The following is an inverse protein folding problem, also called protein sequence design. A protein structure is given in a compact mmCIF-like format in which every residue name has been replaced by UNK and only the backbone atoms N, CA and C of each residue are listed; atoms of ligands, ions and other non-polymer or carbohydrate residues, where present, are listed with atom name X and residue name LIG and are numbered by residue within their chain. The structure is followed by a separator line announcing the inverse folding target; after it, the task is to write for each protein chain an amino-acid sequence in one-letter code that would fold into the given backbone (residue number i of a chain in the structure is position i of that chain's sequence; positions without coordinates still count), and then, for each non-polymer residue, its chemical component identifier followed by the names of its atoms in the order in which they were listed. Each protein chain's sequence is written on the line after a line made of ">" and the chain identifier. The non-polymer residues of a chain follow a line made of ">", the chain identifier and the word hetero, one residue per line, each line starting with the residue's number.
data_IF_742182286640
#
_entry.id   IF_742182286640
#
_cell.length_a   1.000
_cell.length_b   1.000
_cell.length_c   1.000
_cell.angle_alpha   90.00
_cell.angle_beta   90.00
_cell.angle_gamma   90.00
#
_symmetry.space_group_name_H-M   'P 1'
#
loop_
_entity.id
_entity.type
_entity.pdbx_description
1 polymer ?
#
# COMPACT_ATOMS: atom_id res chain seq x y z
N UNK A 1 -23.25 -49.69 44.90
CA UNK A 1 -24.08 -49.64 44.27
C UNK A 1 -24.05 -48.18 43.89
N UNK A 2 -23.52 -47.63 43.04
CA UNK A 2 -23.64 -47.09 42.21
C UNK A 2 -23.77 -45.05 41.99
N UNK A 3 -22.74 -44.72 41.26
CA UNK A 3 -22.78 -43.76 40.36
C UNK A 3 -23.98 -43.25 39.85
N UNK A 4 -23.76 -41.69 39.70
CA UNK A 4 -23.09 -40.69 38.48
C UNK A 4 -23.40 -39.97 38.84
N UNK A 5 -22.40 -38.84 38.64
CA UNK A 5 -21.54 -38.00 37.65
C UNK A 5 -22.50 -37.37 36.75
N UNK A 6 -22.26 -35.94 36.58
CA UNK A 6 -22.56 -34.68 35.24
C UNK A 6 -21.82 -34.05 36.03
N UNK A 7 -20.35 -33.29 35.19
CA UNK A 7 -19.70 -32.57 34.80
C UNK A 7 -20.84 -31.72 33.97
N UNK A 8 -21.42 -30.14 34.43
CA UNK A 8 -21.57 -29.30 33.32
C UNK A 8 -20.02 -28.46 32.56
N UNK A 9 -19.91 -28.66 31.95
CA UNK A 9 -18.15 -28.21 31.37
C UNK A 9 -19.82 -27.25 30.83
N UNK A 10 -19.71 -26.21 30.60
CA UNK A 10 -19.87 -25.17 29.72
C UNK A 10 -18.54 -24.36 28.61
N UNK A 11 -18.41 -25.30 27.79
CA UNK A 11 -17.64 -25.17 26.68
C UNK A 11 -17.95 -23.54 26.52
N UNK A 12 -17.34 -22.56 26.45
CA UNK A 12 -17.17 -20.98 26.62
C UNK A 12 -16.61 -21.32 24.76
N UNK A 13 -17.03 -21.35 23.74
CA UNK A 13 -16.67 -20.75 22.42
C UNK A 13 -16.40 -19.46 22.62
N UNK A 14 -15.13 -18.78 23.34
CA UNK A 14 -14.23 -17.40 22.81
C UNK A 14 -14.52 -16.81 22.02
N UNK A 15 -15.39 -16.68 21.07
CA UNK A 15 -15.61 -15.77 19.76
C UNK A 15 -15.30 -14.39 20.87
N UNK A 16 -14.56 -13.64 20.24
CA UNK A 16 -13.25 -12.69 20.66
C UNK A 16 -14.34 -11.72 19.35
N UNK A 17 -15.84 -11.72 19.26
CA UNK A 17 -16.16 -10.72 18.68
C UNK A 17 -15.87 -9.05 19.48
N UNK A 18 -14.32 -8.97 19.23
CA UNK A 18 -14.26 -7.61 19.09
C UNK A 18 -14.23 -6.72 18.00
N UNK A 19 -15.13 -5.71 18.22
CA UNK A 19 -15.52 -4.70 17.24
C UNK A 19 -14.89 -4.47 16.29
N UNK A 20 -15.17 -4.46 14.60
CA UNK A 20 -13.90 -4.43 13.64
C UNK A 20 -14.39 -2.45 13.94
N UNK A 21 -12.95 -1.87 14.09
CA UNK A 21 -13.06 -0.34 13.90
C UNK A 21 -13.26 0.37 12.57
N UNK A 22 -13.23 -0.55 11.17
CA UNK A 22 -13.48 -0.48 9.99
C UNK A 22 -13.55 -1.75 9.04
N UNK A 23 -14.38 -1.50 7.76
CA UNK A 23 -13.75 -2.43 7.20
C UNK A 23 -13.63 -1.71 5.46
N UNK A 24 -12.48 -2.59 4.55
CA UNK A 24 -11.71 -1.80 3.44
C UNK A 24 -12.06 -2.41 2.70
N UNK A 25 -12.04 -2.27 1.15
CA UNK A 25 -11.52 -3.53 0.07
C UNK A 25 -10.19 -3.95 0.04
N UNK A 26 -9.75 -2.80 0.15
CA UNK A 26 -8.29 -3.29 0.07
C UNK A 26 -7.37 -2.38 1.49
N UNK A 27 -6.87 -3.09 2.21
CA UNK A 27 -5.73 -2.89 3.72
C UNK A 27 -3.94 -2.93 2.91
N UNK A 28 -3.45 -2.25 2.65
CA UNK A 28 -1.93 -1.91 2.35
C UNK A 28 -1.15 -1.80 3.74
N UNK A 29 -0.15 -2.76 4.04
CA UNK A 29 0.55 -2.75 4.87
C UNK A 29 1.95 -2.29 4.94
N UNK A 30 2.26 -0.86 5.17
CA UNK A 30 3.38 -0.15 4.86
C UNK A 30 3.07 0.89 4.06
N UNK A 31 3.53 1.76 4.40
CA UNK A 31 3.11 3.26 3.68
C UNK A 31 4.80 3.59 3.01
N UNK A 32 5.93 2.72 2.79
CA UNK A 32 7.04 2.98 1.53
C UNK A 32 6.43 3.22 0.56
N UNK A 33 7.62 3.35 -0.77
CA UNK A 33 7.14 3.99 -2.00
C UNK A 33 6.26 2.26 -2.74
N UNK A 34 6.54 1.43 -2.15
CA UNK A 34 5.95 -0.03 -2.85
C UNK A 34 4.41 0.30 -2.48
N UNK A 35 3.67 0.30 -0.87
CA UNK A 35 2.44 0.26 -0.22
C UNK A 35 1.79 1.68 -0.86
N UNK A 36 2.41 3.33 -0.72
CA UNK A 36 1.76 3.85 -1.18
C UNK A 36 1.77 4.18 -2.78
N UNK A 37 2.00 3.28 -3.85
CA UNK A 37 1.93 3.51 -5.00
C UNK A 37 0.95 2.44 -5.16
N UNK A 38 0.88 0.74 -4.72
CA UNK A 38 -0.30 0.44 -4.34
C UNK A 38 -1.26 0.58 -3.93
N UNK A 39 -1.73 1.82 -3.18
CA UNK A 39 -2.21 2.33 -2.34
C UNK A 39 -3.14 3.45 -3.87
N UNK A 40 -2.15 4.33 -4.22
CA UNK A 40 -3.06 5.07 -5.30
C UNK A 40 -3.58 4.46 -6.87
N UNK A 41 -2.87 3.11 -7.15
CA UNK A 41 -3.70 2.37 -7.61
C UNK A 41 -5.06 1.58 -7.62
N UNK A 42 -4.94 1.13 -6.68
CA UNK A 42 -6.03 0.46 -5.89
C UNK A 42 -7.43 1.60 -5.72
N UNK A 43 -7.07 2.41 -4.88
CA UNK A 43 -7.84 3.80 -4.65
C UNK A 43 -8.77 4.36 -5.85
N UNK A 44 -7.10 4.81 -6.43
CA UNK A 44 -8.05 5.62 -7.93
C UNK A 44 -9.45 4.34 -9.52
N UNK A 45 -8.82 3.05 -8.85
CA UNK A 45 -10.34 2.01 -9.14
C UNK A 45 -11.72 1.94 -8.45
N UNK A 46 -12.00 2.89 -7.22
CA UNK A 46 -12.57 2.80 -6.38
C UNK A 46 -12.83 1.99 -5.51
N UNK A 47 -11.42 1.49 -5.33
CA UNK A 47 -11.30 0.36 -3.99
C UNK A 47 -11.15 1.84 -2.76
N UNK A 48 -12.20 1.11 -1.49
CA UNK A 48 -12.01 1.16 -0.29
C UNK A 48 -10.37 0.98 0.28
N UNK A 49 -9.35 2.13 0.17
CA UNK A 49 -8.18 1.52 0.49
C UNK A 49 -7.61 2.29 1.56
N UNK A 50 -7.45 1.58 2.83
CA UNK A 50 -6.51 1.82 3.65
C UNK A 50 -5.21 1.76 4.03
N UNK A 51 -4.17 2.89 3.80
CA UNK A 51 -2.62 2.45 4.22
C UNK A 51 -2.10 2.53 5.61
N UNK A 52 -2.31 1.25 6.25
CA UNK A 52 -1.33 1.13 7.99
C UNK A 52 0.26 1.79 7.61
N UNK A 53 0.82 2.53 8.17
CA UNK A 53 2.36 2.48 8.08
C UNK A 53 2.58 3.21 9.81
N UNK A 54 3.72 2.64 10.08
CA UNK A 54 4.25 2.93 11.01
C UNK A 54 5.43 4.58 10.89
N UNK A 55 5.15 5.18 9.81
CA UNK A 55 6.00 6.35 9.19
C UNK A 55 7.50 5.74 8.87
N UNK A 56 8.05 4.66 9.34
CA UNK A 56 9.44 4.24 9.53
C UNK A 56 10.11 4.28 8.26
N UNK A 57 9.06 4.56 6.91
CA UNK A 57 10.34 4.04 5.41
C UNK A 57 11.47 4.37 6.11
N UNK A 58 12.16 2.84 5.28
CA UNK A 58 13.93 3.20 5.43
C UNK A 58 14.24 4.58 4.51
N UNK A 59 13.40 4.84 3.58
CA UNK A 59 13.85 5.53 2.45
C UNK A 59 13.91 7.42 3.01
N UNK A 60 13.01 7.89 3.99
CA UNK A 60 13.26 9.25 5.11
C UNK A 60 14.51 9.22 5.73
N UNK A 61 15.75 8.00 5.97
CA UNK A 61 16.91 8.45 6.34
C UNK A 61 17.53 8.39 5.19
N UNK A 62 17.76 8.28 3.95
CA UNK A 62 18.24 8.57 2.83
C UNK A 62 18.54 10.41 2.51
N UNK A 63 20.25 10.95 2.10
CA UNK A 63 20.07 12.10 1.83
C UNK A 63 19.48 12.93 0.64
N UNK A 64 19.57 12.08 -0.52
CA UNK A 64 19.37 12.27 -2.08
C UNK A 64 18.61 11.21 -2.47
N UNK A 65 17.99 10.84 -3.19
CA UNK A 65 17.43 10.15 -4.57
C UNK A 65 17.94 10.64 -6.26
N UNK A 66 19.09 9.84 -6.24
CA UNK A 66 19.70 10.46 -7.87
C UNK A 66 18.90 9.84 -9.14
N UNK A 67 18.41 8.50 -8.91
CA UNK A 67 17.99 7.62 -9.62
C UNK A 67 16.51 7.25 -9.55
N UNK A 68 15.54 8.29 -9.45
CA UNK A 68 14.23 7.89 -9.72
C UNK A 68 13.66 8.77 -10.86
N UNK A 69 13.29 7.89 -12.09
CA UNK A 69 13.15 8.98 -13.03
C UNK A 69 11.79 9.89 -12.74
N UNK A 70 12.04 10.91 -13.70
CA UNK A 70 11.67 12.45 -13.68
C UNK A 70 11.80 13.52 -12.77
N UNK A 71 13.17 13.22 -11.98
CA UNK A 71 13.54 14.15 -11.17
C UNK A 71 15.10 14.34 -12.20
N UNK A 72 15.37 15.00 -13.00
CA UNK A 72 16.73 15.46 -13.65
C UNK A 72 17.95 15.91 -12.86
N UNK A 73 17.54 16.44 -11.22
CA UNK A 73 18.55 16.64 -10.55
C UNK A 73 18.73 15.48 -9.46
N UNK A 74 17.63 14.35 -9.35
CA UNK A 74 17.16 13.70 -8.30
C UNK A 74 16.05 14.64 -7.24
N UNK A 75 15.61 14.04 -6.04
CA UNK A 75 14.70 14.46 -5.19
C UNK A 75 15.24 14.33 -4.12
N UNK A 76 15.32 15.01 -2.80
CA UNK A 76 14.91 14.52 -1.14
C UNK A 76 14.29 13.52 -1.18
N UNK A 77 14.30 12.40 -0.85
CA UNK A 77 14.12 11.42 -0.31
C UNK A 77 12.45 11.69 0.85
N UNK A 78 12.72 12.28 1.92
CA UNK A 78 11.27 12.62 2.46
C UNK A 78 10.29 13.39 1.71
N UNK A 79 10.65 14.17 1.08
CA UNK A 79 9.83 14.70 -0.29
C UNK A 79 8.75 14.37 -1.01
N UNK A 80 9.72 13.11 -1.89
CA UNK A 80 9.10 11.77 -2.73
C UNK A 80 7.91 11.05 -1.71
N UNK A 81 8.12 10.74 -0.75
CA UNK A 81 7.34 10.02 0.17
C UNK A 81 6.08 10.86 0.54
N UNK A 82 6.92 12.44 0.67
CA UNK A 82 5.26 13.15 1.13
C UNK A 82 4.45 13.11 -0.08
N UNK A 83 5.01 13.56 -1.09
CA UNK A 83 4.45 13.78 -2.14
C UNK A 83 3.64 12.62 -2.82
N UNK A 84 4.31 11.40 -2.45
CA UNK A 84 3.33 9.77 -2.75
C UNK A 84 2.56 9.68 -1.85
N UNK A 85 2.33 10.24 -0.50
CA UNK A 85 1.58 10.12 0.54
C UNK A 85 0.10 10.80 0.13
N UNK A 86 0.62 12.05 -0.21
CA UNK A 86 -0.44 13.28 -0.58
C UNK A 86 -1.27 12.53 -1.66
N UNK A 87 -0.22 12.07 -2.65
CA UNK A 87 -0.86 11.82 -4.35
C UNK A 87 -1.93 10.29 -3.73
N UNK A 88 -1.36 9.35 -2.51
CA UNK A 88 -2.51 8.35 -2.19
C UNK A 88 -3.89 8.95 -2.14
N UNK A 89 -3.77 10.30 -1.12
CA UNK A 89 -4.59 10.44 0.03
C UNK A 89 -5.55 11.01 -1.34
N UNK A 90 -4.97 11.81 -2.31
CA UNK A 90 -5.73 12.67 -3.23
C UNK A 90 -6.39 11.90 -4.50
N UNK A 91 -6.02 10.50 -4.46
CA UNK A 91 -6.55 9.27 -5.03
C UNK A 91 -7.41 8.46 -4.27
N UNK A 92 -7.79 9.15 -3.16
CA UNK A 92 -8.65 8.25 -2.11
C UNK A 92 -8.24 7.22 -0.96
N UNK A 93 -7.04 7.10 -0.77
CA UNK A 93 -6.82 6.25 -0.31
C UNK A 93 -6.97 6.99 1.48
N UNK A 94 -7.43 6.68 2.28
CA UNK A 94 -7.29 6.61 3.96
C UNK A 94 -5.92 6.13 4.85
N UNK A 95 -5.08 7.14 5.33
CA UNK A 95 -4.05 6.59 6.06
C UNK A 95 -4.16 6.58 7.37
N UNK A 96 -3.60 5.47 7.95
CA UNK A 96 -3.41 5.55 9.17
C UNK A 96 -1.81 5.62 9.32
N UNK A 97 -1.26 5.77 10.79
CA UNK A 97 -0.17 5.93 11.03
C UNK A 97 -0.40 4.97 12.40
N UNK A 98 0.10 3.50 12.56
CA UNK A 98 0.21 2.85 13.29
C UNK A 98 0.58 1.57 12.95
N UNK A 99 1.48 0.56 13.67
CA UNK A 99 2.42 -0.72 13.22
C UNK A 99 0.92 -1.85 13.36
N UNK A 100 1.05 -2.35 11.72
CA UNK A 100 0.19 -3.68 11.94
C UNK A 100 1.24 -5.34 13.03
N UNK A 101 0.22 -5.24 13.99
CA UNK A 101 0.89 -6.39 14.76
C UNK A 101 0.55 -7.60 14.29
N UNK A 102 -0.77 -8.33 13.26
CA UNK A 102 -1.23 -9.31 12.96
C UNK A 102 -2.20 -9.06 11.66
N UNK A 103 -2.31 -9.93 11.02
CA UNK A 103 -3.01 -10.11 10.04
C UNK A 103 -3.61 -11.46 10.21
N UNK A 104 -5.15 -12.07 9.91
CA UNK A 104 -5.50 -13.48 9.63
C UNK A 104 -6.31 -13.28 9.12
N UNK A 105 -6.90 -14.56 8.23
CA UNK A 105 -7.37 -14.97 7.25
C UNK A 105 -9.21 -15.04 8.47
N UNK A 106 -9.84 -14.57 7.26
CA UNK A 106 -11.49 -15.19 8.03
C UNK A 106 -12.42 -15.40 6.84
N UNK A 107 -13.59 -15.94 6.47
CA UNK A 107 -14.42 -16.43 5.66
C UNK A 107 -14.82 -15.54 4.13
N UNK A 108 -14.65 -13.91 4.66
CA UNK A 108 -14.42 -13.07 4.15
C UNK A 108 -13.54 -12.49 3.45
N UNK A 109 -12.56 -13.00 3.94
CA UNK A 109 -11.23 -11.99 3.18
C UNK A 109 -10.38 -11.89 4.77
N UNK A 110 -10.12 -10.82 5.25
CA UNK A 110 -9.17 -10.70 6.14
C UNK A 110 -9.12 -9.96 7.51
N UNK A 111 -8.68 -9.75 8.46
CA UNK A 111 -8.74 -8.91 9.60
C UNK A 111 -6.94 -8.39 10.14
N UNK A 112 -7.08 -7.16 10.18
CA UNK A 112 -5.93 -6.51 10.53
C UNK A 112 -5.78 -5.58 11.23
N UNK A 113 -4.58 -6.16 12.50
CA UNK A 113 -4.86 -5.52 13.87
C UNK A 113 -3.58 -4.74 14.21
N UNK A 114 -3.87 -3.69 14.62
CA UNK A 114 -2.63 -2.66 14.97
C UNK A 114 -2.22 -2.84 16.65
N UNK A 115 -1.07 -2.26 16.85
CA UNK A 115 -0.19 -1.64 18.35
C UNK A 115 -1.39 -0.89 18.85
N UNK A 116 -2.26 -0.31 18.18
CA UNK A 116 -2.91 0.62 18.89
C UNK A 116 -4.38 -0.20 19.71
N UNK A 117 -4.77 -1.21 19.15
CA UNK A 117 -5.82 -2.16 19.66
C UNK A 117 -6.93 -1.92 18.27
N UNK A 118 -6.66 -0.95 17.27
CA UNK A 118 -7.54 -1.30 16.19
C UNK A 118 -7.67 -2.53 15.23
N UNK A 119 -8.93 -2.87 14.61
CA UNK A 119 -9.05 -4.32 13.73
C UNK A 119 -9.59 -3.62 12.58
N UNK A 120 -9.43 -3.93 11.69
CA UNK A 120 -9.48 -3.60 9.97
C UNK A 120 -10.28 -4.93 9.64
N UNK A 121 -11.32 -4.78 8.46
CA UNK A 121 -11.72 -5.94 8.23
C UNK A 121 -11.62 -5.40 6.61
N UNK A 122 -10.61 -6.27 5.99
CA UNK A 122 -10.29 -6.04 4.38
C UNK A 122 -10.69 -7.57 3.67
N UNK A 123 -10.99 -7.10 2.38
CA UNK A 123 -11.42 -8.06 1.54
C UNK A 123 -9.80 -8.95 1.01
N UNK A 124 -9.30 -7.83 0.60
CA UNK A 124 -7.73 -8.15 0.51
C UNK A 124 -6.73 -6.96 0.86
N UNK A 125 -5.24 -7.91 1.14
CA UNK A 125 -4.02 -7.08 1.98
C UNK A 125 -2.77 -7.32 1.29
N UNK A 126 -2.21 -5.75 1.13
CA UNK A 126 -0.92 -5.90 0.50
C UNK A 126 -0.11 -5.80 1.43
N UNK A 127 0.61 -6.58 1.49
CA UNK A 127 1.91 -7.03 2.25
C UNK A 127 3.23 -6.16 2.15
N UNK A 128 3.49 -4.48 2.41
CA UNK A 128 4.41 -4.02 1.17
C UNK A 128 5.39 -3.28 2.30
N UNK A 129 5.43 -4.21 3.87
CA UNK A 129 6.60 -4.05 4.40
C UNK A 129 7.79 -4.25 4.13
N UNK A 130 8.77 -3.16 4.17
CA UNK A 130 10.37 -4.09 3.83
C UNK A 130 10.78 -5.27 4.15
N UNK A 131 10.75 -5.29 5.38
CA UNK A 131 11.37 -6.92 5.84
C UNK A 131 10.53 -7.17 7.17
N UNK A 132 9.56 -6.82 7.82
CA UNK A 132 9.18 -7.05 9.01
C UNK A 132 7.97 -8.06 7.91
N UNK A 133 7.79 -9.05 9.04
CA UNK A 133 7.02 -10.53 8.12
C UNK A 133 6.22 -11.33 9.17
N UNK A 134 6.37 -10.61 10.84
CA UNK A 134 5.96 -11.24 11.79
C UNK A 134 4.49 -10.96 12.35
N UNK A 135 3.93 -9.99 11.37
CA UNK A 135 2.40 -10.05 11.50
C UNK A 135 1.66 -10.86 10.10
N UNK A 136 2.49 -11.68 9.60
CA UNK A 136 1.70 -12.60 8.46
C UNK A 136 1.96 -14.17 9.66
N UNK A 137 2.65 -14.36 10.24
CA UNK A 137 3.07 -15.60 11.23
C UNK A 137 1.33 -16.18 11.75
N UNK A 138 1.61 -17.68 11.18
CA UNK A 138 -0.07 -18.03 10.99
C UNK A 138 -1.36 -17.63 10.20
N UNK A 139 -0.38 -17.16 9.52
CA UNK A 139 -1.74 -17.27 7.88
C UNK A 139 -0.96 -18.45 7.05
N UNK A 140 -1.79 -19.70 7.57
CA UNK A 140 -1.57 -21.01 6.34
C UNK A 140 -1.54 -20.70 4.84
N UNK A 141 -0.28 -20.60 4.36
CA UNK A 141 -0.59 -20.79 2.78
C UNK A 141 0.63 -19.81 2.75
N UNK A 142 0.95 -18.77 3.30
CA UNK A 142 1.66 -17.80 3.44
C UNK A 142 3.12 -18.40 3.30
N UNK A 143 4.28 -18.62 2.37
CA UNK A 143 5.67 -19.36 2.65
C UNK A 143 6.40 -18.06 2.89
N UNK A 144 7.71 -18.38 3.24
CA UNK A 144 8.51 -17.03 4.17
C UNK A 144 10.12 -18.15 3.39
N UNK A 145 10.76 -17.19 2.66
CA UNK A 145 11.95 -17.58 2.39
C UNK A 145 13.26 -16.82 3.36
N UNK A 146 14.13 -17.29 3.75
CA UNK A 146 15.40 -16.61 4.64
C UNK A 146 16.44 -16.62 3.48
N UNK A 147 16.68 -15.57 3.57
CA UNK A 147 18.07 -15.51 2.72
C UNK A 147 19.04 -14.17 3.47
N UNK A 148 19.02 -14.53 5.07
CA UNK A 148 19.71 -13.50 5.67
C UNK A 148 18.84 -12.44 6.22
N UNK A 149 17.71 -12.10 5.51
CA UNK A 149 15.91 -12.06 6.03
C UNK A 149 15.23 -12.24 5.46
N UNK A 150 13.91 -12.14 6.24
CA UNK A 150 13.16 -12.87 5.91
C UNK A 150 11.91 -12.03 4.55
N UNK A 151 11.43 -12.86 3.62
CA UNK A 151 10.75 -12.45 3.04
C UNK A 151 9.58 -13.06 2.55
N UNK A 152 8.65 -12.74 1.94
CA UNK A 152 7.48 -13.41 1.49
C UNK A 152 7.75 -14.04 0.39
N UNK A 153 7.43 -15.40 -0.04
CA UNK A 153 6.92 -15.99 -1.12
C UNK A 153 5.76 -15.42 -2.04
N UNK A 154 6.28 -15.33 -3.06
CA UNK A 154 5.23 -14.62 -4.37
C UNK A 154 5.84 -15.08 -5.46
N UNK A 155 4.36 -15.25 -6.18
CA UNK A 155 4.69 -14.99 -7.62
C UNK A 155 5.02 -14.03 -8.37
N UNK A 156 5.62 -14.11 -9.42
CA UNK A 156 6.28 -12.68 -10.33
C UNK A 156 5.70 -11.22 -10.00
N UNK A 157 4.15 -11.93 -9.74
CA UNK A 157 3.13 -10.24 -9.51
C UNK A 157 2.94 -10.20 -8.27
N UNK A 158 3.44 -10.99 -7.57
CA UNK A 158 3.64 -10.55 -6.13
C UNK A 158 2.13 -11.35 -5.58
N UNK A 159 1.53 -12.34 -5.75
CA UNK A 159 0.32 -13.11 -5.68
C UNK A 159 1.47 -13.91 -4.24
N UNK A 160 0.34 -14.12 -3.24
CA UNK A 160 1.57 -15.50 -2.24
C UNK A 160 0.55 -16.41 -2.26
N UNK A 161 0.42 -17.45 -1.51
CA UNK A 161 0.07 -18.96 -1.61
C UNK A 161 -1.33 -19.17 -0.93
N UNK A 162 -1.87 -17.60 -1.01
CA UNK A 162 -3.02 -17.35 0.00
C UNK A 162 -3.92 -16.11 -1.21
N UNK A 163 -5.14 -16.53 -1.41
CA UNK A 163 -6.11 -16.03 -2.29
C UNK A 163 -6.29 -14.32 -1.74
N UNK A 164 -6.26 -13.53 -2.69
CA UNK A 164 -6.32 -12.00 -1.98
C UNK A 164 -5.39 -11.12 -0.99
N UNK A 165 -4.14 -12.42 -0.09
CA UNK A 165 -3.03 -11.64 -0.17
C UNK A 165 -1.75 -11.88 -0.98
N UNK A 166 -1.37 -10.18 -0.96
CA UNK A 166 -0.04 -10.20 -2.25
C UNK A 166 0.94 -9.44 -1.50
N UNK A 167 1.97 -9.82 -1.86
CA UNK A 167 3.21 -8.76 -1.52
C UNK A 167 3.87 -7.61 -2.46
N UNK A 168 4.63 -6.78 -1.85
CA UNK A 168 4.94 -5.81 -2.96
C UNK A 168 6.69 -5.32 -2.27
N UNK A 169 7.14 -4.63 -3.48
CA UNK A 169 8.73 -3.88 -3.09
C UNK A 169 9.51 -5.05 -2.44
N UNK A 170 10.02 -5.07 -1.49
CA UNK A 170 11.25 -5.15 -0.84
C UNK A 170 10.75 -7.05 0.08
N UNK A 171 9.93 -6.70 0.10
CA UNK A 171 9.29 -8.01 1.18
C UNK A 171 8.88 -8.93 0.14
N UNK A 172 8.66 -8.91 -1.24
CA UNK A 172 8.76 -9.98 -2.32
C UNK A 172 9.99 -9.84 -3.06
N UNK A 173 11.03 -10.21 -2.23
CA UNK A 173 12.74 -10.14 -2.53
C UNK A 173 12.69 -8.81 -4.30
N UNK A 174 11.83 -8.09 -4.50
CA UNK A 174 12.49 -7.02 -5.43
C UNK A 174 13.73 -6.62 -5.06
N UNK A 175 14.76 -6.23 -5.89
CA UNK A 175 15.57 -5.09 -5.78
C UNK A 175 15.29 -4.07 -4.59
N UNK A 176 16.30 -3.80 -3.76
CA UNK A 176 16.06 -2.50 -2.68
C UNK A 176 16.52 -1.37 -3.76
N UNK A 177 15.70 -0.60 -4.32
CA UNK A 177 15.47 0.65 -5.36
C UNK A 177 13.97 0.88 -5.23
N UNK A 178 14.24 2.58 -4.71
CA UNK A 178 12.75 3.20 -4.77
C UNK A 178 11.60 2.79 -5.92
N UNK A 179 12.56 3.53 -7.27
CA UNK A 179 11.55 2.96 -8.25
C UNK A 179 11.38 1.31 -8.85
N UNK A 180 12.06 0.57 -8.48
CA UNK A 180 11.66 -0.88 -8.82
C UNK A 180 10.30 -1.20 -7.63
N UNK A 181 10.72 -1.09 -6.22
CA UNK A 181 9.61 -0.74 -5.44
C UNK A 181 8.22 -0.04 -6.02
N UNK A 182 8.30 1.12 -6.50
CA UNK A 182 7.41 1.84 -7.07
C UNK A 182 6.69 0.65 -7.94
N UNK A 183 7.59 1.03 -9.18
CA UNK A 183 6.98 -0.26 -10.43
C UNK A 183 6.25 -1.35 -9.79
N UNK A 184 6.86 -2.33 -8.79
CA UNK A 184 6.69 -3.21 -8.61
C UNK A 184 5.01 -3.44 -7.57
N UNK A 185 5.08 -1.96 -6.55
CA UNK A 185 3.85 -1.89 -6.27
C UNK A 185 2.39 -1.37 -6.83
N UNK A 186 2.87 -0.93 -8.02
CA UNK A 186 2.12 -0.59 -9.37
C UNK A 186 1.26 -1.90 -9.92
N UNK A 187 2.70 -3.22 -10.32
CA UNK A 187 2.19 -4.16 -10.47
C UNK A 187 1.42 -5.09 -9.76
N UNK A 188 1.36 -5.48 -8.51
CA UNK A 188 0.31 -5.79 -7.55
C UNK A 188 -0.70 -4.78 -7.50
N UNK A 189 -0.87 -3.74 -7.17
CA UNK A 189 -2.35 -3.39 -7.18
C UNK A 189 -3.15 -3.69 -8.97
N UNK A 190 -2.33 -3.51 -10.06
CA UNK A 190 -3.19 -3.73 -10.90
C UNK A 190 -3.50 -5.53 -11.30
N UNK A 191 -2.67 -7.00 -10.68
CA UNK A 191 -2.92 -7.98 -10.29
C UNK A 191 -4.06 -8.54 -9.09
N UNK A 192 -3.83 -7.58 -8.25
CA UNK A 192 -5.09 -7.33 -7.36
C UNK A 192 -6.49 -7.46 -7.94
N UNK A 193 -6.49 -6.09 -8.82
CA UNK A 193 -7.30 -5.47 -9.57
C UNK A 193 -7.98 -6.37 -11.01
N UNK A 194 -7.57 -6.88 -11.21
CA UNK A 194 -7.28 -7.85 -12.16
C UNK A 194 -7.92 -9.13 -11.75
N UNK A 195 -7.41 -9.83 -10.79
CA UNK A 195 -8.59 -10.80 -9.32
C UNK A 195 -9.42 -10.80 -9.26
N UNK A 196 -9.69 -8.90 -9.00
CA UNK A 196 -10.95 -8.60 -8.32
C UNK A 196 -11.72 -8.29 -9.62
N UNK A 197 -11.73 -8.88 -11.06
CA UNK A 197 -12.17 -8.55 -12.17
C UNK A 197 -13.10 -7.20 -12.68
N UNK A 198 -11.94 -6.14 -11.83
CA UNK A 198 -12.27 -4.73 -12.59
C UNK A 198 -11.59 -4.27 -14.02
N UNK A 199 -12.18 -3.37 -14.21
CA UNK A 199 -12.21 -2.97 -15.51
C UNK A 199 -10.55 -2.36 -15.76
N UNK A 200 -9.79 -2.37 -16.43
CA UNK A 200 -8.87 -2.00 -16.96
C UNK A 200 -8.52 -0.46 -17.13
N UNK A 201 -8.11 0.78 -16.46
CA UNK A 201 -8.21 1.63 -16.85
C UNK A 201 -6.41 2.05 -17.37
N UNK A 202 -6.72 3.53 -18.26
CA UNK A 202 -5.50 4.36 -18.45
C UNK A 202 -4.95 5.63 -17.24
N UNK A 203 -3.75 5.24 -17.03
CA UNK A 203 -3.21 6.00 -16.26
C UNK A 203 -2.83 7.92 -16.76
N UNK A 204 -3.67 7.91 -17.82
CA UNK A 204 -3.68 9.28 -19.01
C UNK A 204 -4.91 8.83 -19.11
N UNK A 205 -5.48 10.34 -19.96
CA UNK A 205 -6.58 11.07 -20.45
C UNK A 205 -6.22 11.83 -21.84
N UNK A 206 -6.76 11.36 -22.76
CA UNK A 206 -6.53 12.10 -23.81
C UNK A 206 -7.51 13.22 -24.34
N UNK A 207 -6.82 14.51 -25.47
CA UNK A 207 -7.99 15.25 -25.37
C UNK A 207 -9.26 15.19 -25.92
N UNK A 208 -10.35 15.56 -25.86
CA UNK A 208 -11.76 15.73 -26.62
C UNK A 208 -11.47 15.64 -28.01
N UNK A 209 -11.93 14.80 -28.86
CA UNK A 209 -11.98 14.61 -30.24
C UNK A 209 -10.86 13.30 -30.79
N UNK A 210 -9.63 13.05 -29.67
CA UNK A 210 -8.75 12.35 -29.83
C UNK A 210 -8.83 10.90 -30.77
N UNK A 211 -9.73 10.31 -30.70
CA UNK A 211 -10.51 8.78 -30.73
C UNK A 211 -11.65 8.88 -31.57
N UNK A 212 -12.41 9.99 -31.00
CA UNK A 212 -13.93 10.26 -31.68
C UNK A 212 -14.18 10.52 -32.62
N UNK A 213 -13.27 11.83 -32.85
CA UNK A 213 -13.65 12.65 -34.07
C UNK A 213 -12.66 11.90 -35.27
N UNK A 214 -12.07 11.05 -35.16
CA UNK A 214 -11.79 9.87 -36.29
C UNK A 214 -12.27 8.99 -36.60
N UNK A 215 -13.62 8.69 -35.86
CA UNK A 215 -14.50 7.59 -36.08
C UNK A 215 -14.45 6.45 -34.98
N UNK A 216 -13.50 6.51 -34.08
CA UNK A 216 -12.71 5.17 -33.38
C UNK A 216 -13.42 5.60 -31.63
N UNK A 217 -13.79 3.98 -31.39
CA UNK A 217 -14.22 3.88 -30.09
C UNK A 217 -13.36 4.49 -29.14
N UNK A 218 -13.61 5.13 -28.34
CA UNK A 218 -12.76 4.95 -27.10
C UNK A 218 -11.96 3.96 -26.38
N UNK A 219 -11.07 3.44 -26.34
CA UNK A 219 -10.43 2.44 -25.77
C UNK A 219 -11.18 2.00 -24.12
N UNK A 220 -10.95 0.82 -23.78
CA UNK A 220 -11.32 0.67 -22.68
C UNK A 220 -10.98 1.58 -21.10
N UNK A 221 -11.60 1.98 -20.63
CA UNK A 221 -10.78 3.06 -19.67
C UNK A 221 -10.22 4.20 -19.84
N UNK A 222 -10.46 5.10 -20.90
CA UNK A 222 -9.87 5.91 -21.41
C UNK A 222 -10.91 7.28 -21.48
N UNK A 223 -10.13 7.87 -20.89
CA UNK A 223 -11.29 9.34 -20.83
C UNK A 223 -10.57 10.44 -21.81
N UNK A 224 -12.21 11.39 -22.85
CA UNK A 224 -11.52 12.29 -22.99
C UNK A 224 -11.89 13.84 -22.85
N UNK A 225 -11.13 14.42 -22.54
CA UNK A 225 -10.95 15.80 -21.74
C UNK A 225 -10.98 17.08 -22.70
N UNK A 226 -12.14 18.02 -21.93
CA UNK A 226 -11.96 18.78 -22.96
C UNK A 226 -10.68 19.96 -22.22
N UNK A 227 -10.88 20.92 -23.71
CA UNK A 227 -9.14 22.31 -23.50
C UNK A 227 -9.32 22.42 -21.95
N UNK A 228 -10.28 23.31 -21.41
CA UNK A 228 -10.69 23.73 -19.93
C UNK A 228 -10.75 22.74 -18.98
N UNK A 229 -10.68 21.84 -19.17
CA UNK A 229 -10.36 20.32 -17.83
C UNK A 229 -8.52 20.23 -18.09
N UNK A 230 -8.22 20.46 -19.35
CA UNK A 230 -6.66 20.19 -19.35
C UNK A 230 -5.96 21.18 -18.45
N UNK A 231 -6.59 22.02 -19.07
CA UNK A 231 -6.11 23.57 -18.44
C UNK A 231 -5.97 23.59 -17.12
N UNK A 232 -6.87 23.47 -16.34
CA UNK A 232 -7.66 22.84 -14.80
C UNK A 232 -6.81 22.28 -14.08
N UNK A 233 -6.37 21.35 -14.99
CA UNK A 233 -5.16 20.24 -14.45
C UNK A 233 -3.92 20.44 -14.57
N UNK A 234 -3.28 21.40 -15.38
CA UNK A 234 -2.45 21.53 -15.75
C UNK A 234 -1.95 23.05 -14.94
N UNK A 235 -3.09 23.98 -14.45
CA UNK A 235 -2.71 24.95 -13.25
C UNK A 235 -2.69 24.40 -12.01
N UNK A 236 -3.36 23.47 -12.00
CA UNK A 236 -3.04 22.47 -10.67
C UNK A 236 -2.09 22.14 -10.32
N UNK A 237 -1.70 20.91 -11.08
CA UNK A 237 -0.06 20.48 -11.21
C UNK A 237 0.70 21.66 -10.95
N UNK A 238 0.71 22.64 -11.45
CA UNK A 238 2.11 23.67 -11.48
C UNK A 238 2.12 24.26 -10.38
N UNK A 239 0.45 24.29 -9.25
CA UNK A 239 0.62 25.45 -8.27
C UNK A 239 0.99 24.07 -7.19
N UNK A 240 0.40 22.97 -7.10
CA UNK A 240 1.00 21.81 -6.30
C UNK A 240 2.57 21.41 -6.02
N UNK A 241 3.01 21.99 -7.12
CA UNK A 241 4.25 20.87 -7.58
C UNK A 241 5.54 22.17 -7.25
N UNK A 242 5.10 23.21 -7.57
CA UNK A 242 5.95 24.58 -6.65
C UNK A 242 5.92 24.98 -5.45
N UNK A 243 4.53 24.42 -4.56
CA UNK A 243 4.17 24.27 -3.33
C UNK A 243 5.96 23.31 -2.60
N UNK A 244 5.90 22.06 -3.19
CA UNK A 244 6.25 20.95 -3.09
C UNK A 244 7.79 21.40 -3.27
N UNK A 245 8.70 22.16 -3.80
CA UNK A 245 9.71 22.20 -4.63
C UNK A 245 10.12 23.77 -3.90
N UNK A 246 9.40 24.47 -3.38
CA UNK A 246 9.65 26.45 -3.58
C UNK A 246 10.63 26.58 -2.37
N UNK A 247 10.90 25.50 -1.26
CA UNK A 247 11.59 25.41 -0.10
C UNK A 247 12.43 24.02 0.33
N UNK A 248 13.83 24.19 0.89
CA UNK A 248 14.20 22.81 1.31
C UNK A 248 13.16 22.10 2.11
N UNK A 249 13.06 20.48 2.15
CA UNK A 249 11.94 19.85 3.48
C UNK A 249 12.48 20.73 4.58
N UNK A 250 11.22 20.79 5.45
CA UNK A 250 11.38 21.62 6.59
C UNK A 250 12.06 20.46 7.94
N UNK A 251 11.90 19.09 7.67
CA UNK A 251 12.82 17.92 8.66
C UNK A 251 14.19 18.09 8.13
N UNK A 252 14.55 17.38 9.36
CA UNK A 252 15.80 17.22 9.14
C UNK A 252 16.29 16.02 8.78
N UNK A 253 17.62 15.57 8.46
CA UNK A 253 17.96 14.45 7.98
C UNK A 253 18.31 13.35 8.77
N UNK A 254 16.88 12.43 9.07
CA UNK A 254 17.17 11.19 9.97
C UNK A 254 18.40 10.40 9.49
N UNK A 255 19.35 10.26 10.61
CA UNK A 255 20.51 9.43 10.86
C UNK A 255 20.25 7.79 11.28
N UNK A 256 21.05 6.40 10.99
CA UNK A 256 20.39 5.67 11.45
C UNK A 256 19.97 5.58 13.30
N UNK A 257 19.61 4.88 13.45
CA UNK A 257 18.99 4.74 14.81
C UNK A 257 20.17 4.28 15.85
N UNK A 258 20.80 3.48 15.93
CA UNK A 258 22.07 3.02 16.43
C UNK A 258 23.08 4.44 16.27
N UNK A 259 23.31 4.96 15.53
CA UNK A 259 23.87 6.70 15.79
C UNK A 259 22.96 7.79 16.59
N UNK A 260 22.26 7.65 17.09
CA UNK A 260 21.69 8.39 17.72
C UNK A 260 22.18 8.48 18.97
N UNK A 261 23.29 9.55 19.65
CA UNK A 261 22.96 8.91 20.91
C UNK A 261 22.02 9.37 21.83
N UNK A 262 21.42 8.25 22.38
CA UNK A 262 20.71 7.91 23.68
C UNK A 262 21.13 9.12 24.63
N UNK A 263 21.70 10.19 24.32
CA UNK A 263 21.76 11.37 25.72
C UNK A 263 20.49 12.66 25.41
N UNK A 264 19.54 12.67 25.84
CA UNK A 264 18.87 13.74 26.61
C UNK A 264 18.12 13.17 27.61
#
# INVERSE_FOLDING_TARGET
>A
MTTTDSDDRTTGTDTDESTATGAYGVVVVGGGVAGLTAGVFTARHGRETLVVDAGESILRRNAHLENFPGFPAGVNARLLLDMLADQAEAAGCERREATVTRVATTPEGFTVGTTDGDRYRAEYVVAATKNATDYLDGVEGVGFIDRGKTFIDTDEHGRTGVDGLYAAGRLAEKPHQAVVCAGHGAEVAVTLLADDDRPFYHDWVAPEGYFTDRGRDLPPGCEEVRETERRRREEESLATMREYVAEPHPDEQLTHPSLRDDGE
#
